data_IF_107132876005
#
_entry.id   IF_107132876005
#
_cell.length_a   1.000
_cell.length_b   1.000
_cell.length_c   1.000
_cell.angle_alpha   90.00
_cell.angle_beta   90.00
_cell.angle_gamma   90.00
#
_symmetry.space_group_name_H-M   'P 1'
#
loop_
_entity.id
_entity.type
_entity.pdbx_description
1 polymer ?
#
# COMPACT_ATOMS: atom_id res chain seq x y z
N UNK A 1 -15.95 8.14 8.83
CA UNK A 1 -15.99 8.34 9.99
C UNK A 1 -14.88 7.79 10.80
N UNK A 2 -14.54 8.35 11.66
CA UNK A 2 -13.65 7.67 12.41
C UNK A 2 -13.88 7.81 14.11
N UNK A 3 -15.03 8.06 14.18
CA UNK A 3 -15.92 7.87 15.82
C UNK A 3 -16.08 6.99 16.51
N UNK A 4 -15.30 6.01 16.37
CA UNK A 4 -15.17 4.37 16.41
C UNK A 4 -16.71 3.45 16.53
N UNK A 5 -17.57 4.69 15.76
CA UNK A 5 -18.74 3.49 15.91
C UNK A 5 -19.48 2.11 15.30
N UNK A 6 -18.24 2.71 13.81
CA UNK A 6 -18.35 1.57 13.05
C UNK A 6 -16.04 1.27 13.12
N UNK A 7 -16.03 -0.41 12.65
CA UNK A 7 -14.06 -1.10 12.68
C UNK A 7 -14.10 -1.70 11.92
N UNK A 8 -13.17 -0.65 10.72
CA UNK A 8 -13.12 -0.92 9.36
C UNK A 8 -11.54 -2.29 9.05
N UNK A 9 -12.94 -3.45 9.20
CA UNK A 9 -12.01 -4.82 8.95
C UNK A 9 -11.36 -5.20 7.65
N UNK A 10 -10.02 -5.53 7.53
CA UNK A 10 -9.52 -5.54 5.99
C UNK A 10 -8.68 -7.09 6.06
N UNK A 11 -9.61 -7.95 5.82
CA UNK A 11 -9.35 -9.69 5.99
C UNK A 11 -8.21 -9.87 4.63
N UNK A 12 -8.37 -8.95 3.71
CA UNK A 12 -7.53 -9.53 2.42
C UNK A 12 -5.82 -8.31 2.72
N UNK A 13 -6.42 -8.03 3.60
CA UNK A 13 -5.08 -7.04 3.23
C UNK A 13 -3.31 -7.55 3.04
N UNK A 14 -3.36 -7.99 3.19
CA UNK A 14 -2.33 -9.16 3.57
C UNK A 14 -2.25 -10.41 2.16
N UNK A 15 -2.81 -9.93 1.23
CA UNK A 15 -3.12 -11.29 0.10
C UNK A 15 -2.70 -10.29 -1.17
N UNK A 16 -1.99 -11.12 -1.85
CA UNK A 16 -1.49 -10.15 -3.46
C UNK A 16 -2.70 -10.39 -4.17
N UNK A 17 -2.12 -9.54 -4.75
CA UNK A 17 -3.68 -9.31 -6.00
C UNK A 17 -4.03 -10.76 -6.81
N UNK A 18 -2.71 -11.17 -7.37
CA UNK A 18 -2.45 -12.12 -8.54
C UNK A 18 -3.12 -13.22 -7.35
N UNK A 19 -2.88 -13.44 -6.42
CA UNK A 19 -3.51 -14.69 -5.82
C UNK A 19 -4.89 -14.53 -5.59
N UNK A 20 -5.61 -13.50 -4.81
CA UNK A 20 -6.79 -13.70 -5.17
C UNK A 20 -7.35 -13.22 -6.12
N UNK A 21 -6.69 -13.30 -7.33
CA UNK A 21 -7.54 -13.37 -8.73
C UNK A 21 -7.72 -14.65 -9.05
N UNK A 22 -6.57 -15.87 -9.19
CA UNK A 22 -6.71 -17.00 -8.93
C UNK A 22 -7.85 -17.29 -8.04
N UNK A 23 -7.89 -17.17 -6.79
CA UNK A 23 -8.76 -18.03 -6.08
C UNK A 23 -9.82 -17.42 -6.67
N UNK A 24 -10.39 -16.48 -6.80
CA UNK A 24 -11.58 -15.99 -7.68
C UNK A 24 -12.01 -16.89 -8.93
N UNK A 25 -10.77 -16.95 -9.90
CA UNK A 25 -10.99 -18.19 -10.71
C UNK A 25 -11.57 -19.21 -10.06
N UNK A 26 -10.97 -20.17 -9.56
CA UNK A 26 -10.83 -21.16 -8.92
C UNK A 26 -12.43 -21.81 -8.29
N UNK A 27 -12.76 -20.21 -7.47
CA UNK A 27 -14.03 -20.49 -6.75
C UNK A 27 -15.60 -20.29 -7.78
N UNK A 28 -14.74 -19.57 -9.11
CA UNK A 28 -16.38 -19.44 -10.34
C UNK A 28 -16.88 -18.29 -9.30
N UNK A 29 -16.19 -17.15 -8.39
CA UNK A 29 -16.98 -16.26 -8.22
C UNK A 29 -17.12 -14.94 -9.41
N UNK A 30 -18.45 -14.42 -9.76
CA UNK A 30 -18.81 -13.73 -10.18
C UNK A 30 -18.08 -12.34 -10.68
N UNK A 31 -17.49 -12.05 -11.14
CA UNK A 31 -16.18 -10.79 -11.23
C UNK A 31 -16.99 -9.67 -12.21
N UNK A 32 -17.60 -8.58 -11.13
CA UNK A 32 -18.15 -7.65 -11.63
C UNK A 32 -17.20 -6.48 -12.49
N UNK A 33 -17.33 -5.92 -13.70
CA UNK A 33 -16.47 -5.66 -14.51
C UNK A 33 -16.49 -3.94 -13.63
N UNK A 34 -14.99 -3.19 -13.82
CA UNK A 34 -14.90 -1.98 -13.33
C UNK A 34 -15.93 -0.68 -13.89
N UNK A 35 -15.56 -1.31 -15.34
CA UNK A 35 -16.82 -0.09 -16.65
C UNK A 35 -17.77 0.24 -15.56
N UNK A 36 -18.12 -0.44 -15.09
CA UNK A 36 -19.68 0.12 -14.36
C UNK A 36 -20.39 1.20 -13.53
N UNK A 37 -19.06 1.58 -13.12
CA UNK A 37 -19.13 3.29 -12.60
C UNK A 37 -18.37 4.27 -13.66
N UNK A 38 -19.33 5.06 -13.77
CA UNK A 38 -18.88 6.24 -14.93
C UNK A 38 -17.77 7.39 -14.44
N UNK A 39 -17.14 6.94 -13.62
CA UNK A 39 -16.22 7.52 -13.90
C UNK A 39 -14.91 7.13 -13.71
N UNK A 40 -14.47 7.39 -15.59
CA UNK A 40 -12.47 6.86 -16.11
C UNK A 40 -11.46 7.62 -14.93
N UNK A 41 -11.60 8.17 -13.57
CA UNK A 41 -10.87 9.17 -13.13
C UNK A 41 -10.39 8.64 -12.02
N UNK A 42 -9.81 7.85 -12.22
CA UNK A 42 -8.55 6.55 -11.67
C UNK A 42 -7.26 6.48 -12.56
N UNK A 43 -6.96 7.10 -13.92
CA UNK A 43 -6.06 6.96 -14.37
C UNK A 43 -4.60 7.38 -13.15
N UNK A 44 -4.55 8.35 -12.22
CA UNK A 44 -3.21 8.37 -11.58
C UNK A 44 -3.27 6.49 -10.77
N UNK A 45 -4.52 6.08 -10.53
CA UNK A 45 -4.32 4.17 -9.62
C UNK A 45 -3.60 3.82 -10.52
N UNK A 46 -4.23 3.86 -12.10
CA UNK A 46 -3.45 3.13 -13.07
C UNK A 46 -1.94 3.36 -13.15
N UNK A 47 -1.62 4.81 -13.32
CA UNK A 47 -0.08 5.07 -13.55
C UNK A 47 0.51 4.43 -12.17
N UNK A 48 0.41 4.87 -10.66
CA UNK A 48 0.71 3.96 -9.73
C UNK A 48 0.70 2.88 -9.80
N UNK A 49 -0.36 2.11 -10.07
CA UNK A 49 -0.12 0.99 -10.36
C UNK A 49 0.85 0.05 -10.99
N UNK A 50 1.19 0.37 -12.71
CA UNK A 50 1.95 0.26 -13.48
C UNK A 50 3.47 0.52 -12.83
N UNK A 51 3.56 1.60 -12.29
CA UNK A 51 4.92 2.08 -11.62
C UNK A 51 5.46 1.11 -10.51
N UNK A 52 4.10 0.52 -9.46
CA UNK A 52 4.83 -0.52 -8.72
C UNK A 52 4.89 -1.70 -8.99
N UNK A 53 4.35 -1.92 -10.54
CA UNK A 53 4.55 -3.05 -11.22
C UNK A 53 5.98 -3.32 -11.69
N UNK A 54 6.27 -2.17 -12.46
CA UNK A 54 7.59 -1.69 -12.85
C UNK A 54 8.84 -1.70 -12.00
N UNK A 55 8.55 -1.14 -11.05
CA UNK A 55 9.95 -1.36 -9.22
C UNK A 55 9.77 -2.86 -9.51
N UNK A 56 8.51 -3.57 -8.97
CA UNK A 56 9.18 -5.10 -8.95
C UNK A 56 9.54 -5.72 -9.46
N UNK A 57 9.17 -5.23 -11.05
CA UNK A 57 9.97 -6.07 -11.57
C UNK A 57 11.20 -6.00 -11.90
N UNK A 58 12.00 -5.15 -11.71
CA UNK A 58 13.06 -4.17 -11.67
C UNK A 58 14.11 -4.96 -10.38
N UNK A 59 13.14 -5.00 -9.19
CA UNK A 59 13.44 -5.15 -7.83
C UNK A 59 12.92 -5.86 -7.34
N UNK A 60 12.74 -7.91 -7.61
CA UNK A 60 12.41 -8.69 -7.10
C UNK A 60 11.85 -8.42 -5.07
N UNK A 61 10.43 -8.54 -4.74
CA UNK A 61 10.22 -8.09 -3.55
C UNK A 61 10.00 -6.76 -3.05
N UNK A 62 10.62 -5.74 -3.71
CA UNK A 62 10.21 -4.27 -3.71
C UNK A 62 8.81 -4.04 -3.15
N UNK A 63 7.29 -4.73 -3.95
CA UNK A 63 6.75 -4.70 -3.43
C UNK A 63 6.19 -5.17 -1.81
N UNK A 64 6.72 -6.42 -1.26
CA UNK A 64 6.31 -6.58 -0.01
C UNK A 64 7.20 -6.03 0.69
N UNK A 65 8.30 -5.54 0.50
CA UNK A 65 9.62 -4.18 0.94
C UNK A 65 8.42 -3.14 1.29
N UNK A 66 7.93 -2.32 0.30
CA UNK A 66 7.06 -1.46 0.76
C UNK A 66 5.77 -1.56 1.62
N UNK A 67 5.15 -2.75 1.34
CA UNK A 67 4.17 -3.16 1.99
C UNK A 67 4.33 -3.30 3.69
N UNK A 68 5.76 -3.83 3.71
CA UNK A 68 6.38 -3.71 5.41
C UNK A 68 7.15 -2.69 5.48
N UNK A 69 7.14 -1.89 5.20
CA UNK A 69 7.84 0.19 5.18
C UNK A 69 6.32 0.32 6.44
N UNK A 70 5.11 0.31 5.36
CA UNK A 70 3.95 0.70 5.87
C UNK A 70 3.67 0.70 7.37
N UNK A 71 3.65 -0.87 7.66
CA UNK A 71 3.47 -1.30 8.93
C UNK A 71 4.21 -1.43 10.32
N UNK A 72 5.45 -0.29 9.61
CA UNK A 72 6.69 -0.15 10.27
C UNK A 72 7.31 1.20 9.85
N UNK A 73 6.49 2.25 10.45
CA UNK A 73 7.59 3.15 10.10
C UNK A 73 8.13 3.77 10.98
N UNK A 74 9.39 4.37 10.63
CA UNK A 74 10.69 4.85 11.36
C UNK A 74 10.18 6.15 11.42
N UNK A 75 10.10 7.09 12.15
CA UNK A 75 9.60 8.63 12.53
C UNK A 75 11.21 9.30 11.97
N UNK A 76 12.13 9.01 12.45
CA UNK A 76 13.38 9.56 11.63
C UNK A 76 13.51 9.52 10.06
N UNK A 77 13.43 8.85 9.63
CA UNK A 77 13.07 8.45 8.26
C UNK A 77 11.92 9.62 7.39
N UNK A 78 10.88 9.81 8.52
CA UNK A 78 9.65 10.51 7.33
C UNK A 78 10.19 11.79 7.19
N UNK A 79 11.74 12.33 7.68
CA UNK A 79 11.97 13.97 7.48
C UNK A 79 10.66 14.77 8.14
N UNK A 80 10.05 14.73 8.91
CA UNK A 80 9.25 15.11 9.93
C UNK A 80 9.39 15.39 11.05
N UNK A 81 9.43 16.79 11.66
CA UNK A 81 9.87 17.58 12.50
C UNK A 81 8.97 17.50 14.02
N UNK A 82 7.79 17.31 13.57
CA UNK A 82 6.56 16.99 14.34
C UNK A 82 6.59 15.33 14.90
N UNK A 83 7.28 14.23 14.13
CA UNK A 83 7.14 13.36 14.81
C UNK A 83 8.92 12.58 14.86
N UNK A 84 9.79 13.57 14.54
CA UNK A 84 10.98 13.31 15.11
C UNK A 84 11.96 14.50 14.92
N UNK A 85 12.67 14.90 16.19
CA UNK A 85 13.10 16.15 17.00
C UNK A 85 14.84 15.72 16.21
N UNK A 86 14.70 16.58 15.12
CA UNK A 86 16.09 16.67 14.38
C UNK A 86 17.04 17.34 14.66
N UNK A 87 16.77 18.63 15.40
CA UNK A 87 17.73 19.31 16.17
C UNK A 87 18.30 18.54 17.44
N UNK A 88 17.66 17.69 18.39
CA UNK A 88 17.94 16.89 19.27
C UNK A 88 19.03 15.74 18.81
N UNK A 89 19.38 15.43 17.70
CA UNK A 89 20.02 14.57 17.61
C UNK A 89 21.46 15.06 16.61
N UNK A 90 22.15 14.70 17.87
CA UNK A 90 23.80 14.91 17.90
C UNK A 90 24.39 13.58 18.11
N UNK A 91 25.64 13.40 16.78
CA UNK A 91 25.73 12.15 16.15
C UNK A 91 27.03 11.98 17.83
N UNK A 92 26.78 10.74 18.05
CA UNK A 92 28.00 10.35 19.15
C UNK A 92 29.81 10.63 18.62
N UNK A 93 29.76 11.07 17.24
CA UNK A 93 30.84 11.12 17.10
C UNK A 93 31.65 12.79 17.05
N UNK A 94 31.50 13.76 17.93
CA UNK A 94 32.35 14.69 18.78
C UNK A 94 32.76 15.18 19.84
#
# INVERSE_FOLDING_TARGET
>A
SDDGQHVVIRPLAYVKEAELARYAEIRNFPIIPCDLCGSQENLKRKEVKALLQEWDTRYPGSGDSMFAALSKVIPSHLLDRQLFDFQAFRNPES
#
